data_IF_894738011208
#
_entry.id   IF_894738011208
#
_cell.length_a   1.000
_cell.length_b   1.000
_cell.length_c   1.000
_cell.angle_alpha   90.00
_cell.angle_beta   90.00
_cell.angle_gamma   90.00
#
_symmetry.space_group_name_H-M   'P 1'
#
loop_
_entity.id
_entity.type
_entity.pdbx_description
1 polymer ?
#
# COMPACT_ATOMS: atom_id res chain seq x y z
N UNK A 1 -2.20 -20.07 -15.30
CA UNK A 1 -2.03 -18.61 -14.20
C UNK A 1 -3.11 -18.07 -14.70
N UNK A 2 -3.72 -17.82 -13.20
CA UNK A 2 -4.98 -16.94 -12.92
C UNK A 2 -5.17 -15.41 -13.56
N UNK A 3 -4.01 -14.79 -13.53
CA UNK A 3 -3.77 -13.61 -14.25
C UNK A 3 -3.65 -13.02 -15.70
N UNK A 4 -2.88 -14.19 -16.21
CA UNK A 4 -3.15 -14.41 -17.90
C UNK A 4 -4.51 -14.31 -18.59
N UNK A 5 -5.60 -15.15 -17.86
CA UNK A 5 -7.13 -14.87 -17.79
C UNK A 5 -7.62 -13.54 -17.91
N UNK A 6 -7.27 -12.47 -16.86
CA UNK A 6 -7.12 -11.65 -16.51
C UNK A 6 -6.99 -10.58 -17.33
N UNK A 7 -5.66 -11.17 -18.26
CA UNK A 7 -5.04 -10.21 -19.10
C UNK A 7 -6.02 -10.14 -20.28
N UNK A 8 -6.15 -11.45 -20.70
CA UNK A 8 -6.82 -11.87 -21.70
C UNK A 8 -8.38 -10.85 -21.87
N UNK A 9 -8.88 -10.47 -21.07
CA UNK A 9 -10.16 -10.36 -20.83
C UNK A 9 -10.37 -8.32 -20.93
N UNK A 10 -9.15 -7.82 -21.09
CA UNK A 10 -9.12 -6.45 -20.89
C UNK A 10 -8.14 -5.75 -22.24
N UNK A 11 -8.75 -4.30 -22.62
CA UNK A 11 -7.72 -4.07 -23.73
C UNK A 11 -6.39 -3.92 -23.83
N UNK A 12 -5.21 -3.73 -24.61
CA UNK A 12 -4.00 -3.46 -24.43
C UNK A 12 -3.31 -2.37 -23.73
N UNK A 13 -4.42 -1.07 -23.45
CA UNK A 13 -3.78 -0.21 -22.97
C UNK A 13 -4.35 -0.33 -20.75
N UNK A 14 -4.81 -0.80 -20.83
CA UNK A 14 -5.46 -1.47 -19.30
C UNK A 14 -4.32 -2.08 -18.76
N UNK A 15 -4.10 -1.22 -17.37
CA UNK A 15 -3.33 -1.45 -15.93
C UNK A 15 -4.11 -1.62 -14.94
N UNK A 16 -3.60 -3.45 -14.46
CA UNK A 16 -4.13 -3.34 -13.13
C UNK A 16 -3.59 -3.17 -12.08
N UNK A 17 -4.02 -2.76 -10.85
CA UNK A 17 -3.71 -2.62 -9.69
C UNK A 17 -3.63 -3.85 -8.94
N UNK A 18 -2.53 -4.13 -8.24
CA UNK A 18 -3.03 -5.94 -7.67
C UNK A 18 -2.64 -5.71 -6.49
N UNK A 19 -3.62 -6.48 -5.54
CA UNK A 19 -3.13 -6.52 -4.20
C UNK A 19 -2.57 -7.38 -3.76
N UNK A 20 -1.40 -7.30 -2.98
CA UNK A 20 -0.53 -8.75 -2.42
C UNK A 20 -1.59 -9.73 -1.29
N UNK A 21 -1.50 -11.01 -1.12
CA UNK A 21 -2.06 -11.87 -0.19
C UNK A 21 -1.63 -11.32 1.03
N UNK A 22 -2.39 -11.61 1.95
CA UNK A 22 -2.61 -11.08 3.34
C UNK A 22 -1.78 -11.88 4.41
N UNK A 23 -1.19 -13.48 3.61
CA UNK A 23 -0.35 -13.99 4.35
C UNK A 23 0.79 -13.39 4.61
N UNK A 24 1.50 -12.74 3.36
CA UNK A 24 2.93 -12.21 3.41
C UNK A 24 2.39 -10.86 3.43
N UNK A 25 1.79 -9.90 4.11
CA UNK A 25 1.38 -8.57 4.66
C UNK A 25 1.31 -8.45 6.29
N UNK A 26 0.22 -9.34 6.84
CA UNK A 26 0.27 -9.24 8.05
C UNK A 26 1.15 -9.95 9.17
N UNK A 27 1.56 -9.43 10.11
CA UNK A 27 2.10 -10.01 11.16
C UNK A 27 1.50 -10.70 12.35
N UNK A 28 0.02 -10.97 11.90
CA UNK A 28 -1.18 -12.40 12.80
C UNK A 28 -1.73 -12.75 11.95
N UNK A 29 -1.87 -14.10 11.90
CA UNK A 29 -2.86 -15.05 11.55
C UNK A 29 -4.49 -14.42 12.41
N UNK A 30 -5.27 -14.15 11.36
CA UNK A 30 -6.51 -13.65 11.90
C UNK A 30 -7.27 -14.98 11.73
N UNK A 31 -8.70 -15.31 12.30
CA UNK A 31 -9.90 -15.68 12.52
C UNK A 31 -10.82 -15.23 11.68
N UNK A 32 -12.06 -15.97 11.31
CA UNK A 32 -12.56 -15.69 9.83
C UNK A 32 -13.56 -14.40 10.40
N UNK A 33 -13.01 -14.03 11.79
CA UNK A 33 -14.14 -12.63 11.47
C UNK A 33 -12.68 -11.29 12.01
N UNK A 34 -11.66 -11.52 11.86
CA UNK A 34 -10.93 -11.04 11.68
C UNK A 34 -9.90 -10.56 12.92
N UNK A 35 -10.15 -11.42 14.12
CA UNK A 35 -9.52 -11.05 15.45
C UNK A 35 -8.26 -11.66 15.08
N UNK A 36 -7.17 -10.83 15.55
CA UNK A 36 -5.61 -11.86 16.21
C UNK A 36 -5.52 -12.69 16.50
N UNK A 37 -4.46 -13.81 16.03
CA UNK A 37 -4.57 -15.47 16.59
C UNK A 37 -3.57 -15.44 17.33
N UNK A 38 -2.38 -15.80 16.47
CA UNK A 38 -0.45 -16.08 16.81
C UNK A 38 -0.16 -14.80 15.70
N UNK A 39 0.91 -15.12 15.86
CA UNK A 39 2.30 -14.79 14.92
C UNK A 39 1.94 -15.50 13.62
N UNK A 40 2.34 -14.49 12.38
CA UNK A 40 2.51 -15.51 11.38
C UNK A 40 3.78 -15.82 10.73
N UNK A 41 4.25 -16.68 10.55
CA UNK A 41 5.41 -17.02 10.22
C UNK A 41 6.10 -17.20 8.91
N UNK A 42 4.83 -16.50 8.01
CA UNK A 42 4.99 -16.17 6.61
C UNK A 42 5.00 -14.38 6.48
N UNK A 43 4.81 -13.70 7.27
CA UNK A 43 4.82 -12.67 7.48
C UNK A 43 6.85 -11.48 7.10
N UNK A 44 5.97 -10.88 5.49
CA UNK A 44 7.09 -10.45 5.18
C UNK A 44 8.59 -11.99 4.75
N UNK A 45 8.02 -12.79 4.27
CA UNK A 45 8.70 -13.59 3.73
C UNK A 45 8.64 -13.46 1.93
N UNK A 46 9.97 -13.10 1.84
CA UNK A 46 10.14 -12.67 0.12
C UNK A 46 10.43 -13.73 -0.61
N UNK A 47 10.63 -15.06 -0.03
CA UNK A 47 10.25 -16.02 -1.54
C UNK A 47 9.25 -16.32 -1.15
N UNK A 48 8.23 -16.62 -0.13
CA UNK A 48 6.91 -16.81 -0.74
C UNK A 48 6.55 -15.13 -1.28
N UNK A 49 6.23 -14.40 -0.85
CA UNK A 49 5.68 -13.52 -1.99
C UNK A 49 6.05 -13.28 -3.31
N UNK A 50 7.73 -13.66 -3.44
CA UNK A 50 7.75 -13.63 -5.22
C UNK A 50 6.88 -15.13 -5.60
N UNK A 51 7.22 -16.40 -5.14
CA UNK A 51 6.64 -17.35 -5.50
C UNK A 51 5.17 -17.18 -5.88
N UNK A 52 4.65 -16.89 -4.94
CA UNK A 52 3.05 -16.83 -4.69
C UNK A 52 2.22 -16.04 -5.41
N UNK A 53 3.21 -14.27 -5.62
CA UNK A 53 2.50 -13.16 -6.16
C UNK A 53 3.32 -12.73 -7.12
N UNK A 54 4.14 -12.07 -6.82
CA UNK A 54 4.85 -11.41 -8.01
C UNK A 54 4.93 -11.78 -8.93
N UNK A 55 5.75 -13.02 -8.72
CA UNK A 55 5.65 -13.48 -10.13
C UNK A 55 4.99 -13.93 -11.09
N UNK A 56 3.92 -14.64 -10.67
CA UNK A 56 2.86 -14.99 -11.03
C UNK A 56 2.26 -13.74 -11.78
N UNK A 57 1.87 -12.45 -10.61
CA UNK A 57 1.01 -11.50 -11.49
C UNK A 57 1.84 -11.02 -12.47
N UNK A 58 3.07 -10.58 -12.36
CA UNK A 58 4.12 -9.73 -13.28
C UNK A 58 4.13 -10.67 -14.72
N UNK A 59 4.58 -12.08 -14.44
CA UNK A 59 4.01 -12.87 -15.54
C UNK A 59 2.99 -13.41 -16.44
N UNK A 60 2.09 -13.02 -15.61
CA UNK A 60 0.59 -13.29 -16.49
C UNK A 60 -0.13 -11.84 -16.68
N UNK A 61 0.02 -10.85 -16.72
CA UNK A 61 -0.13 -9.91 -16.64
C UNK A 61 0.25 -9.19 -18.05
N UNK A 62 1.82 -9.49 -18.06
CA UNK A 62 2.50 -8.93 -18.58
C UNK A 62 2.31 -7.36 -18.67
N UNK A 63 2.48 -6.71 -19.62
CA UNK A 63 2.89 -4.88 -19.84
C UNK A 63 1.38 -4.64 -19.07
N UNK A 64 0.56 -5.32 -18.91
CA UNK A 64 -1.00 -4.91 -17.78
C UNK A 64 -0.69 -4.80 -16.84
N UNK A 65 0.46 -5.37 -16.20
CA UNK A 65 0.80 -5.36 -14.80
C UNK A 65 1.68 -4.04 -14.30
N UNK A 66 0.73 -2.93 -13.53
CA UNK A 66 0.95 -1.21 -13.12
C UNK A 66 1.47 -1.19 -11.90
N UNK A 67 0.57 -1.73 -10.98
CA UNK A 67 1.11 -1.63 -9.44
C UNK A 67 0.67 -3.21 -8.93
N UNK A 68 1.87 -3.24 -7.93
CA UNK A 68 1.47 -4.09 -7.33
C UNK A 68 0.89 -3.63 -5.53
N UNK A 69 0.36 -4.06 -5.05
CA UNK A 69 -0.18 -2.86 -3.31
C UNK A 69 0.49 -4.01 -2.44
N UNK A 70 1.24 -4.02 -1.42
CA UNK A 70 1.61 -4.31 -0.26
C UNK A 70 0.57 -3.74 0.97
N UNK A 71 -0.45 -4.36 1.30
CA UNK A 71 -1.32 -3.59 2.43
C UNK A 71 -1.07 -3.82 3.28
N UNK A 72 -0.02 -3.46 4.34
CA UNK A 72 0.03 -3.83 5.78
C UNK A 72 -0.57 -3.46 6.77
N UNK A 73 -1.35 -4.32 7.00
CA UNK A 73 -2.28 -4.07 8.13
C UNK A 73 -1.60 -3.84 10.14
N UNK A 74 -2.34 -3.18 10.76
CA UNK A 74 -1.72 -2.65 12.17
C UNK A 74 -1.62 -3.87 12.31
N UNK A 75 0.26 -3.78 13.10
CA UNK A 75 0.85 -4.17 13.87
C UNK A 75 0.06 -4.31 15.55
N UNK A 76 0.56 -5.33 16.12
CA UNK A 76 -0.67 -4.66 17.40
C UNK A 76 0.66 -3.67 18.26
N UNK A 77 -0.17 -2.66 18.80
CA UNK A 77 0.26 -1.98 19.66
C UNK A 77 1.62 -2.74 20.47
N UNK A 78 0.97 -3.53 21.29
CA UNK A 78 2.19 -4.08 22.31
C UNK A 78 3.54 -4.49 21.78
N UNK A 79 3.34 -4.61 20.61
CA UNK A 79 5.03 -5.38 19.54
C UNK A 79 5.65 -3.99 19.30
N UNK A 80 4.84 -2.86 19.39
CA UNK A 80 5.70 -1.49 18.77
C UNK A 80 6.08 -0.03 20.03
N UNK A 81 5.71 -0.85 21.34
CA UNK A 81 5.95 0.11 22.50
C UNK A 81 7.29 0.73 22.28
N UNK A 82 8.19 0.02 22.57
CA UNK A 82 9.36 0.35 22.16
C UNK A 82 10.04 1.08 20.54
N UNK A 83 10.70 2.45 20.76
CA UNK A 83 11.68 2.79 19.48
C UNK A 83 12.23 1.64 18.46
N UNK A 84 13.03 0.96 19.76
CA UNK A 84 13.59 -0.28 19.17
C UNK A 84 12.88 -0.92 17.89
N UNK A 85 12.17 -1.46 18.91
CA UNK A 85 10.80 -2.58 17.79
C UNK A 85 10.93 -1.83 17.10
N UNK A 86 9.92 -0.02 16.68
CA UNK A 86 9.72 0.17 15.65
C UNK A 86 10.76 0.23 14.27
N UNK A 87 12.09 0.60 14.71
CA UNK A 87 13.25 0.35 13.69
C UNK A 87 13.37 -1.06 13.31
N UNK A 88 13.30 -2.26 13.99
CA UNK A 88 13.15 -3.02 13.79
C UNK A 88 12.00 -3.40 12.32
N UNK A 89 11.19 -3.45 13.02
CA UNK A 89 9.89 -3.33 12.11
C UNK A 89 10.10 -2.63 10.73
N UNK A 90 10.50 -1.41 10.78
CA UNK A 90 11.04 -0.92 9.71
C UNK A 90 12.03 -1.15 8.77
N UNK A 91 12.91 -1.99 9.22
CA UNK A 91 14.13 -2.20 8.54
C UNK A 91 14.44 -3.42 8.24
N UNK A 92 13.03 -4.78 8.42
CA UNK A 92 12.80 -5.75 8.08
C UNK A 92 11.82 -5.83 6.65
N UNK A 93 11.07 -4.47 6.83
CA UNK A 93 10.00 -4.01 5.77
C UNK A 93 10.98 -3.59 3.97
N UNK A 94 12.24 -2.73 4.70
CA UNK A 94 13.09 -2.50 3.68
C UNK A 94 13.40 -3.74 3.23
N UNK A 95 14.43 -4.37 3.67
CA UNK A 95 14.99 -5.58 3.41
C UNK A 95 13.92 -6.30 2.74
N UNK A 96 13.12 -6.97 3.02
CA UNK A 96 11.87 -7.32 2.29
C UNK A 96 11.16 -7.50 0.76
N UNK A 97 11.14 -5.69 0.95
CA UNK A 97 11.39 -4.83 -0.15
C UNK A 97 12.48 -5.12 -1.52
N UNK A 98 13.71 -4.88 -0.63
CA UNK A 98 14.50 -4.69 -1.27
C UNK A 98 14.98 -6.17 -1.97
N UNK A 99 14.90 -7.42 -1.50
CA UNK A 99 15.01 -8.79 -1.87
C UNK A 99 13.99 -9.04 -2.56
N UNK A 100 12.51 -8.72 -2.39
CA UNK A 100 11.68 -8.64 -3.64
C UNK A 100 12.00 -7.57 -5.04
N UNK A 101 12.75 -6.52 -4.82
CA UNK A 101 13.33 -5.67 -5.84
C UNK A 101 14.25 -6.03 -6.89
N UNK A 102 15.51 -6.84 -6.00
CA UNK A 102 16.57 -7.46 -6.28
C UNK A 102 16.11 -8.31 -7.65
N UNK A 103 15.40 -8.79 -7.35
CA UNK A 103 14.76 -10.43 -8.21
C UNK A 103 13.70 -10.45 -9.07
N UNK A 104 13.06 -9.46 -9.42
CA UNK A 104 11.87 -9.19 -9.82
C UNK A 104 12.16 -9.23 -11.45
N UNK A 105 11.86 -9.77 -12.70
CA UNK A 105 12.04 -9.90 -13.58
C UNK A 105 12.27 -8.55 -14.47
N UNK A 106 11.20 -7.52 -13.83
CA UNK A 106 11.48 -6.31 -14.95
C UNK A 106 11.55 -5.36 -13.79
N UNK A 107 11.35 -3.88 -14.10
CA UNK A 107 11.60 -2.82 -13.20
C UNK A 107 10.19 -1.81 -13.30
N UNK A 108 9.64 -1.85 -14.76
CA UNK A 108 8.68 -1.17 -15.15
C UNK A 108 7.08 -1.96 -14.40
N UNK A 109 7.45 -2.67 -13.46
CA UNK A 109 5.86 -2.80 -12.42
C UNK A 109 6.60 -2.19 -10.98
N UNK A 110 5.23 -1.04 -10.61
CA UNK A 110 5.28 -0.83 -9.71
C UNK A 110 5.35 -1.06 -8.54
N UNK A 111 6.20 -1.41 -7.37
CA UNK A 111 5.89 -1.64 -6.05
C UNK A 111 5.58 -0.83 -5.20
N UNK A 112 4.39 -0.74 -4.41
CA UNK A 112 4.33 0.03 -3.49
C UNK A 112 3.46 -0.51 -2.60
N UNK A 113 3.13 0.34 -1.14
CA UNK A 113 3.59 -0.17 0.54
C UNK A 113 2.12 0.27 0.84
N UNK A 114 0.73 -0.05 1.51
CA UNK A 114 0.34 0.51 2.22
C UNK A 114 0.74 0.58 3.75
N UNK A 115 1.37 1.06 4.30
CA UNK A 115 1.06 1.12 5.99
C UNK A 115 0.30 1.99 6.36
N UNK A 116 -0.74 1.03 7.30
CA UNK A 116 -1.69 1.14 8.27
C UNK A 116 -1.56 1.33 9.59
N UNK A 117 -0.05 0.85 9.96
CA UNK A 117 0.37 1.27 11.34
C UNK A 117 1.08 2.62 11.47
N UNK A 118 -0.06 3.55 12.08
CA UNK A 118 0.59 4.74 12.15
C UNK A 118 1.45 5.39 12.59
N UNK A 119 1.71 4.80 13.91
CA UNK A 119 3.35 4.55 14.45
C UNK A 119 4.65 4.75 14.05
N UNK A 120 4.48 3.90 13.03
CA UNK A 120 5.61 3.67 11.84
C UNK A 120 5.94 4.68 10.52
N UNK A 121 4.72 5.54 10.47
CA UNK A 121 4.44 6.41 9.40
C UNK A 121 5.34 7.64 10.01
N UNK A 122 6.71 7.47 9.65
CA UNK A 122 7.79 8.24 10.43
C UNK A 122 8.65 8.94 9.22
N UNK A 123 9.79 9.87 9.06
CA UNK A 123 10.78 10.32 8.42
C UNK A 123 11.35 9.13 7.92
N UNK A 124 12.04 8.33 9.21
CA UNK A 124 13.18 7.21 8.71
C UNK A 124 12.37 6.39 7.91
N UNK A 125 10.89 5.76 8.05
CA UNK A 125 10.04 4.95 7.28
C UNK A 125 10.04 5.00 5.93
N UNK A 126 9.87 6.63 5.44
CA UNK A 126 9.17 7.11 4.63
C UNK A 126 11.53 7.31 3.64
N UNK A 127 12.47 7.33 4.27
CA UNK A 127 13.68 6.98 4.15
C UNK A 127 13.81 5.73 3.58
N UNK A 128 13.66 4.89 4.20
CA UNK A 128 14.21 3.30 4.17
C UNK A 128 13.34 2.72 2.58
N UNK A 129 11.56 3.04 2.78
CA UNK A 129 11.16 2.72 1.50
C UNK A 129 11.30 3.44 0.37
N UNK A 130 12.58 4.85 0.35
CA UNK A 130 12.83 5.45 -0.91
C UNK A 130 13.94 4.62 -1.30
N UNK A 131 15.18 4.30 0.01
CA UNK A 131 16.16 3.63 -0.61
C UNK A 131 15.44 2.14 -1.46
N UNK A 132 14.33 1.27 -1.42
CA UNK A 132 14.03 0.45 -1.86
C UNK A 132 13.62 0.74 -3.43
N UNK A 133 13.27 1.75 -3.43
CA UNK A 133 12.18 2.28 -4.58
C UNK A 133 10.56 1.92 -4.80
N UNK A 134 10.26 1.63 -3.38
CA UNK A 134 8.96 0.81 -3.45
C UNK A 134 8.08 2.15 -2.93
N UNK A 135 7.31 2.71 -3.60
CA UNK A 135 6.42 4.06 -3.26
C UNK A 135 4.90 4.08 -1.88
N UNK A 136 5.11 4.45 -1.46
CA UNK A 136 3.99 4.71 -0.32
C UNK A 136 2.73 4.87 -1.00
N UNK A 137 1.83 4.44 -0.31
CA UNK A 137 0.52 4.56 -1.08
C UNK A 137 -0.54 5.59 -0.33
N UNK A 138 -0.89 6.45 -0.66
CA UNK A 138 -1.81 7.76 -0.17
C UNK A 138 -3.40 6.73 0.18
N UNK A 139 -3.24 6.43 1.15
CA UNK A 139 -4.90 5.94 1.55
C UNK A 139 -6.07 6.60 2.38
N UNK A 140 -7.08 7.25 1.72
CA UNK A 140 -8.31 7.25 2.63
C UNK A 140 -8.89 6.17 3.14
N UNK A 141 -8.49 6.03 4.84
CA UNK A 141 -8.65 4.87 5.84
C UNK A 141 -8.91 5.79 6.83
N UNK A 142 -9.85 5.56 7.83
CA UNK A 142 -9.91 5.58 9.52
C UNK A 142 -8.42 5.77 10.05
N UNK A 143 -7.96 4.57 9.58
CA UNK A 143 -6.56 4.33 10.48
C UNK A 143 -5.56 5.29 10.04
N UNK A 144 -5.70 5.43 8.97
CA UNK A 144 -4.66 6.54 8.20
C UNK A 144 -4.63 8.27 8.66
N UNK A 145 -3.41 8.87 8.58
CA UNK A 145 -3.81 10.58 8.97
C UNK A 145 -4.14 10.79 7.74
N UNK A 146 -5.15 12.45 8.15
CA UNK A 146 -5.10 12.81 6.41
C UNK A 146 -4.43 12.92 5.22
N UNK A 147 -5.17 13.09 4.05
CA UNK A 147 -4.30 13.13 2.86
C UNK A 147 -3.13 13.78 2.73
N UNK A 148 -3.54 15.21 3.19
CA UNK A 148 -2.38 16.24 3.19
C UNK A 148 -1.33 15.24 3.86
N UNK A 149 -1.36 15.37 4.89
CA UNK A 149 -0.08 14.88 5.52
C UNK A 149 0.13 13.70 4.92
N UNK A 150 -0.06 12.74 4.65
CA UNK A 150 0.65 11.98 3.53
C UNK A 150 1.17 12.06 2.51
N UNK A 151 1.04 13.31 1.56
CA UNK A 151 1.48 13.81 0.60
C UNK A 151 2.62 14.57 1.16
N UNK A 152 2.91 15.10 2.06
CA UNK A 152 3.91 15.83 2.82
C UNK A 152 5.10 14.56 2.86
N UNK A 153 4.34 13.37 3.53
CA UNK A 153 5.30 11.93 3.73
C UNK A 153 5.85 11.85 2.10
N UNK A 154 5.15 11.78 1.16
CA UNK A 154 5.21 11.42 0.01
C UNK A 154 5.85 12.50 -1.15
N UNK A 155 6.33 13.86 -0.38
CA UNK A 155 7.08 14.63 -1.04
C UNK A 155 8.55 14.78 -0.23
N UNK A 156 8.75 13.89 0.78
CA UNK A 156 9.95 13.49 2.18
C UNK A 156 10.00 12.31 1.27
N UNK A 157 9.51 11.26 0.48
CA UNK A 157 10.03 10.24 -0.77
C UNK A 157 10.91 10.68 -2.01
N UNK A 158 10.02 11.84 -2.48
CA UNK A 158 10.02 12.15 -3.92
C UNK A 158 11.65 13.30 -3.84
N UNK A 159 11.48 14.16 -2.59
CA UNK A 159 13.15 15.22 -2.69
C UNK A 159 13.24 15.60 -1.17
N UNK A 160 13.83 14.34 -0.51
CA UNK A 160 14.48 14.70 0.55
C UNK A 160 15.44 15.66 0.53
N UNK A 161 15.06 16.35 1.58
CA UNK A 161 15.99 17.86 1.85
C UNK A 161 15.52 19.21 1.34
N UNK A 162 14.50 19.08 0.45
CA UNK A 162 13.72 20.40 -0.08
C UNK A 162 12.69 20.82 1.11
N UNK A 163 12.61 22.04 1.06
CA UNK A 163 12.17 22.98 1.93
C UNK A 163 10.72 23.13 1.26
N UNK A 164 9.74 23.36 2.32
CA UNK A 164 8.15 24.02 1.35
C UNK A 164 8.54 24.77 0.95
N UNK A 165 7.86 24.36 -0.55
CA UNK A 165 7.42 24.94 -1.64
C UNK A 165 6.40 24.10 -2.90
N UNK A 166 6.58 24.42 -3.95
CA UNK A 166 5.39 23.59 -5.17
C UNK A 166 6.84 22.54 -5.81
N UNK A 167 6.33 21.43 -5.94
CA UNK A 167 6.93 20.02 -6.23
C UNK A 167 5.87 18.80 -7.01
N UNK A 168 6.61 18.46 -7.60
CA UNK A 168 5.66 17.57 -8.36
C UNK A 168 6.42 15.96 -8.09
N UNK A 169 5.47 14.83 -8.35
CA UNK A 169 5.45 13.23 -8.09
C UNK A 169 6.91 13.22 -8.84
N UNK A 170 7.95 12.49 -8.44
CA UNK A 170 9.24 11.87 -9.43
C UNK A 170 9.07 10.48 -9.87
N UNK A 171 7.03 9.86 -9.83
CA UNK A 171 7.27 9.40 -10.16
C UNK A 171 5.28 8.98 -9.61
N UNK A 172 5.25 7.52 -10.26
CA UNK A 172 3.70 7.11 -9.81
C UNK A 172 2.77 8.17 -8.62
N UNK A 173 1.56 7.91 -8.24
CA UNK A 173 1.04 8.32 -7.13
C UNK A 173 0.38 7.77 -6.54
N UNK A 174 0.23 6.42 -6.37
CA UNK A 174 -0.55 5.11 -5.85
C UNK A 174 -1.70 5.55 -4.39
N UNK A 175 -2.63 5.69 -5.25
CA UNK A 175 -4.25 6.00 -4.41
C UNK A 175 -4.97 5.01 -4.22
N UNK A 176 -5.57 4.57 -2.90
CA UNK A 176 -6.73 3.58 -2.41
C UNK A 176 -7.43 4.58 -1.62
N UNK A 177 -8.68 4.81 -2.25
CA UNK A 177 -9.79 5.37 -1.87
C UNK A 177 -10.92 3.81 -1.06
N UNK A 178 -11.04 3.92 0.07
CA UNK A 178 -11.46 2.77 1.26
C UNK A 178 -13.11 3.47 1.67
N UNK A 179 -12.74 4.18 2.60
CA UNK A 179 -13.74 4.18 3.51
C UNK A 179 -13.34 5.64 4.53
N UNK A 180 -14.51 6.55 4.16
CA UNK A 180 -14.56 7.95 4.59
C UNK A 180 -14.39 7.82 5.97
N UNK A 181 -13.65 9.04 6.16
CA UNK A 181 -13.35 9.26 7.67
C UNK A 181 -14.44 9.12 8.73
N UNK A 182 -14.07 8.61 10.01
CA UNK A 182 -15.50 8.23 10.67
C UNK A 182 -16.05 7.26 11.32
N UNK A 183 -15.72 6.28 9.65
CA UNK A 183 -16.79 4.99 9.61
C UNK A 183 -16.32 3.82 10.07
N UNK A 184 -16.16 3.09 10.34
CA UNK A 184 -15.54 2.04 10.27
C UNK A 184 -16.03 0.60 9.62
N UNK A 185 -15.34 -0.05 9.01
CA UNK A 185 -15.60 -1.34 8.25
C UNK A 185 -16.99 -1.96 8.53
N UNK A 186 -17.13 -2.54 9.41
CA UNK A 186 -18.39 -3.22 10.06
C UNK A 186 -19.63 -2.65 10.28
N UNK A 187 -19.47 -1.35 10.51
CA UNK A 187 -21.12 -0.53 10.27
C UNK A 187 -21.25 -0.08 9.50
N UNK A 188 -20.03 0.68 8.10
CA UNK A 188 -20.42 0.42 6.65
C UNK A 188 -21.02 -0.51 6.22
N UNK A 189 -20.44 -1.61 6.33
CA UNK A 189 -20.85 -2.93 5.64
C UNK A 189 -22.55 -3.03 6.05
N UNK A 190 -22.86 -3.18 7.28
CA UNK A 190 -23.83 -3.36 7.39
C UNK A 190 -25.02 -2.25 6.86
N UNK A 191 -24.44 -0.94 6.79
CA UNK A 191 -25.69 0.15 6.48
C UNK A 191 -25.21 0.28 4.72
N UNK A 192 -24.24 -0.49 4.23
CA UNK A 192 -24.01 0.13 2.80
C UNK A 192 -23.78 -1.19 2.00
N UNK A 193 -23.86 -2.10 2.26
CA UNK A 193 -23.55 -3.43 1.74
C UNK A 193 -24.61 -3.53 0.41
N UNK A 194 -24.96 -3.76 -1.03
CA UNK A 194 -23.40 -4.57 -1.51
C UNK A 194 -22.59 -3.71 -1.75
N UNK A 195 -22.30 -2.26 -1.51
CA UNK A 195 -21.63 -1.35 -2.21
C UNK A 195 -21.41 -1.12 -3.91
N UNK A 196 -23.08 -1.35 -4.18
CA UNK A 196 -23.03 -1.10 -5.66
C UNK A 196 -23.72 0.08 -6.18
N UNK A 197 -23.62 0.92 -5.10
CA UNK A 197 -24.12 2.49 -5.91
C UNK A 197 -23.15 3.67 -4.55
N UNK A 198 -23.09 5.10 -4.68
CA UNK A 198 -22.47 5.63 -3.78
C UNK A 198 -23.70 6.06 -2.99
N UNK A 199 -23.38 5.74 -1.77
CA UNK A 199 -24.21 6.02 -0.53
C UNK A 199 -24.39 7.53 0.31
N UNK A 200 -23.07 7.92 0.40
CA UNK A 200 -23.01 9.25 -0.01
C UNK A 200 -22.06 9.74 -0.29
N UNK A 201 -22.13 10.96 -0.49
CA UNK A 201 -20.78 12.04 -1.20
C UNK A 201 -19.89 12.26 -0.13
N UNK A 202 -18.67 12.20 -0.42
CA UNK A 202 -17.55 12.48 -0.04
C UNK A 202 -16.73 13.40 -0.57
N UNK A 203 -17.07 14.86 -0.65
CA UNK A 203 -17.06 16.23 -1.14
C UNK A 203 -15.56 16.10 -0.89
N UNK A 204 -15.12 16.19 0.52
CA UNK A 204 -13.45 16.03 0.80
C UNK A 204 -12.57 15.18 -0.08
N UNK A 205 -12.96 14.06 0.17
CA UNK A 205 -12.16 12.90 -0.71
C UNK A 205 -12.04 13.43 -2.40
N UNK A 206 -14.01 13.82 -2.90
CA UNK A 206 -13.14 14.48 -4.10
C UNK A 206 -12.14 15.61 -4.19
N UNK A 207 -12.28 16.27 -3.99
CA UNK A 207 -11.37 17.35 -4.07
C UNK A 207 -9.70 17.34 -3.38
N UNK A 208 -9.87 16.17 -2.36
CA UNK A 208 -8.29 15.40 -2.48
C UNK A 208 -7.59 15.16 -3.82
N UNK A 209 -9.07 14.00 -4.35
CA UNK A 209 -8.10 13.61 -5.69
C UNK A 209 -7.89 14.69 -6.80
N UNK A 210 -9.07 15.78 -7.27
CA UNK A 210 -8.24 16.84 -7.68
C UNK A 210 -7.23 17.33 -7.70
N UNK A 211 -6.87 17.70 -5.79
CA UNK A 211 -5.22 17.92 -5.86
C UNK A 211 -4.37 17.26 -6.26
N UNK A 212 -4.82 15.82 -5.60
CA UNK A 212 -3.25 14.75 -6.06
C UNK A 212 -3.46 15.13 -7.63
N UNK A 213 -4.27 14.83 -8.77
CA UNK A 213 -3.71 15.10 -9.43
C UNK A 213 -3.18 15.99 -10.30
N UNK A 214 -3.11 17.03 -9.64
CA UNK A 214 -2.32 18.21 -9.51
C UNK A 214 -0.71 18.05 -9.65
N UNK A 215 -0.80 16.82 -8.41
CA UNK A 215 0.60 16.88 -8.10
C UNK A 215 1.34 15.64 -9.20
N UNK A 216 0.55 15.24 -9.72
CA UNK A 216 0.90 13.97 -10.95
C UNK A 216 1.06 14.58 -11.85
N UNK A 217 0.95 16.27 -12.63
CA UNK A 217 1.62 16.80 -13.63
C UNK A 217 3.06 17.42 -13.22
#
# INVERSE_FOLDING_TARGET
NVYAGFADQVPDDFRFLVKAPQIVCDSVLRDHTGRPMHANPDYLNADRALEEFVLPAVEGLGNKAGVLVFEMPNIPRHALIERPAQYAAIATMADFFSQIKSRMPTQSVTLAVEMRTRVLLTPRWVKEMASTGVRPVLSLHPSMPSIMRQTDMLRLFDAPGVEAGPWQAAGDIVIRWSLAAGGTYSGLKRDWAPFNRIQQEDIVAREGIVWLLKLAK
#
